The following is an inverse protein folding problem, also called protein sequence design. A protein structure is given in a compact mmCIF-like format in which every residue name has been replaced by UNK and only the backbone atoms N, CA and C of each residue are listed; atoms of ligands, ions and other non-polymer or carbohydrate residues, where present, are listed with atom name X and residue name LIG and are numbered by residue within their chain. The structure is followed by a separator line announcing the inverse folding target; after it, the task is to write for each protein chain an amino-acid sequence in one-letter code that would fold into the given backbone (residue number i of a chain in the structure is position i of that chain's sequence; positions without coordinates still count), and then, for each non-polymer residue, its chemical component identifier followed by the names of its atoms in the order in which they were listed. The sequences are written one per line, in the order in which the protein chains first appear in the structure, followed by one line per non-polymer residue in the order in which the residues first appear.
data_IF_908382143032
#
_entry.id   IF_908382143032
#
_cell.length_a   1.000
_cell.length_b   1.000
_cell.length_c   1.000
_cell.angle_alpha   90.00
_cell.angle_beta   90.00
_cell.angle_gamma   90.00
#
_symmetry.space_group_name_H-M   'P 1'
#
loop_
_entity.id
_entity.type
_entity.pdbx_description
1 polymer ?
#
# COMPACT_ATOMS: atom_id res chain seq x y z
N UNK A 1 9.68 4.40 -9.60
CA UNK A 1 9.36 2.91 -10.48
C UNK A 1 8.90 1.72 -9.70
N UNK A 2 7.72 1.15 -9.64
CA UNK A 2 7.40 0.02 -8.45
C UNK A 2 7.69 -1.36 -8.92
N UNK A 3 8.78 -1.58 -8.24
CA UNK A 3 9.61 -2.93 -8.85
C UNK A 3 9.35 -3.76 -7.64
N UNK A 4 8.43 -3.61 -6.87
CA UNK A 4 8.21 -5.21 -5.74
C UNK A 4 6.83 -5.80 -6.52
N UNK A 5 6.93 -7.08 -6.20
CA UNK A 5 5.54 -7.80 -6.53
C UNK A 5 4.45 -7.13 -5.24
N UNK A 6 3.16 -7.07 -6.23
CA UNK A 6 1.84 -6.69 -5.81
C UNK A 6 1.07 -7.36 -5.47
N UNK A 7 1.51 -8.72 -4.56
CA UNK A 7 0.53 -9.56 -4.08
C UNK A 7 0.18 -8.89 -2.65
N UNK A 8 -0.85 -8.64 -1.95
CA UNK A 8 -1.50 -8.39 -1.44
C UNK A 8 -0.91 -9.06 0.47
N UNK A 9 -0.41 -10.22 0.31
CA UNK A 9 0.23 -10.81 1.34
C UNK A 9 1.34 -10.65 1.76
N UNK A 10 1.86 -9.70 0.52
CA UNK A 10 3.28 -9.11 0.89
C UNK A 10 3.68 -8.15 1.49
N UNK A 11 2.18 -6.99 1.72
CA UNK A 11 2.35 -5.78 1.76
C UNK A 11 1.51 -5.43 3.33
N UNK A 12 2.01 -4.42 4.73
CA UNK A 12 0.82 -3.50 5.11
C UNK A 12 -0.26 -3.16 4.80
N UNK A 13 -1.18 -2.99 5.34
CA UNK A 13 -2.60 -3.04 4.97
C UNK A 13 -2.99 -1.67 4.05
N UNK A 14 -2.09 -0.44 4.47
CA UNK A 14 -2.00 0.80 4.64
C UNK A 14 -1.38 0.58 2.63
N UNK A 15 -0.59 -0.44 2.41
CA UNK A 15 0.43 -0.11 1.19
C UNK A 15 -0.73 -0.83 0.36
N UNK A 16 -1.47 -1.88 0.78
CA UNK A 16 -2.49 -2.57 -0.27
C UNK A 16 -3.90 -1.90 -0.58
N UNK A 17 -4.20 -0.95 0.58
CA UNK A 17 -5.49 0.17 0.40
C UNK A 17 -4.56 1.20 -1.07
N UNK A 18 -3.34 1.36 -1.26
CA UNK A 18 -3.64 2.11 -2.50
C UNK A 18 -3.06 1.36 -3.40
N UNK A 19 -2.33 0.02 -3.53
CA UNK A 19 -2.35 -0.75 -4.06
C UNK A 19 -3.99 -0.95 -4.84
N UNK A 20 -4.77 -1.09 -4.17
CA UNK A 20 -6.38 -1.46 -4.33
C UNK A 20 -6.62 -0.16 -5.40
N UNK A 21 -6.90 0.58 -5.02
CA UNK A 21 -6.89 1.86 -5.71
C UNK A 21 -6.23 2.38 -7.13
N UNK A 22 -5.27 1.60 -7.35
CA UNK A 22 -4.53 1.74 -8.44
C UNK A 22 -4.77 0.34 -9.07
N UNK A 23 -5.40 -0.53 -8.67
CA UNK A 23 -5.79 -2.14 -9.50
C UNK A 23 -7.08 -1.52 -9.73
N UNK A 24 -7.71 -0.75 -9.21
CA UNK A 24 -9.55 -0.39 -9.69
C UNK A 24 -9.25 0.55 -10.46
N UNK A 25 -8.59 1.93 -10.40
CA UNK A 25 -8.41 2.90 -11.70
C UNK A 25 -7.68 2.01 -13.11
N UNK A 26 -7.24 1.04 -12.99
CA UNK A 26 -6.72 0.44 -14.03
C UNK A 26 -7.99 -0.39 -14.65
N UNK A 27 -9.05 -1.01 -13.75
CA UNK A 27 -9.51 -1.99 -14.10
C UNK A 27 -11.03 -0.85 -15.14
N UNK A 28 -11.05 -0.06 -14.35
CA UNK A 28 -11.85 0.73 -14.69
C UNK A 28 -11.85 1.39 -15.52
N UNK A 29 -10.89 2.37 -16.13
CA UNK A 29 -10.36 2.83 -16.94
C UNK A 29 -10.13 2.38 -18.68
N UNK A 30 -10.66 2.80 -19.38
CA UNK A 30 -10.42 1.85 -20.92
C UNK A 30 -8.86 2.77 -21.05
N UNK A 31 -8.47 1.29 -22.41
CA UNK A 31 -6.58 1.03 -22.13
C UNK A 31 -6.10 2.88 -22.38
N UNK A 32 -6.72 4.09 -23.42
CA UNK A 32 -6.58 4.80 -24.15
C UNK A 32 -6.18 5.86 -23.23
N UNK A 33 -7.11 5.42 -21.95
CA UNK A 33 -7.38 6.65 -21.07
C UNK A 33 -6.44 6.47 -20.03
N UNK A 34 -6.51 5.31 -20.09
CA UNK A 34 -4.84 4.94 -18.50
C UNK A 34 -3.64 5.40 -19.75
N UNK A 35 -3.03 5.19 -20.79
CA UNK A 35 -1.96 5.55 -21.51
C UNK A 35 -1.35 6.78 -22.12
N UNK A 36 -3.11 7.34 -22.52
CA UNK A 36 -2.77 8.89 -22.65
C UNK A 36 -2.91 10.10 -21.80
N UNK A 37 -3.27 9.81 -20.61
CA UNK A 37 -4.01 10.55 -19.34
C UNK A 37 -3.00 10.44 -18.19
N UNK A 38 -2.28 9.21 -18.45
CA UNK A 38 -1.48 9.15 -16.91
C UNK A 38 -2.58 9.19 -15.87
N UNK A 39 -3.88 9.00 -15.78
CA UNK A 39 -4.81 9.32 -14.81
C UNK A 39 -4.28 8.51 -13.62
N UNK A 40 -3.84 7.48 -13.44
CA UNK A 40 -4.04 6.32 -12.66
C UNK A 40 -2.17 6.30 -11.61
N UNK A 41 -1.13 7.08 -12.55
CA UNK A 41 -0.32 7.29 -11.78
C UNK A 41 -0.01 8.12 -10.17
N UNK A 42 -1.10 8.86 -10.25
CA UNK A 42 -1.24 9.67 -8.86
C UNK A 42 -0.94 8.03 -7.83
N UNK A 43 -1.90 7.18 -8.34
CA UNK A 43 -2.09 5.92 -6.82
C UNK A 43 -0.51 5.21 -7.14
N UNK A 44 -0.22 4.96 -8.86
CA UNK A 44 0.80 4.18 -8.50
C UNK A 44 1.85 4.45 -8.19
N UNK A 45 2.08 5.82 -7.48
CA UNK A 45 3.19 7.32 -7.23
C UNK A 45 2.97 6.92 -5.76
N UNK A 46 2.00 6.59 -5.25
CA UNK A 46 1.49 6.88 -3.72
C UNK A 46 1.76 5.10 -3.42
N UNK A 47 1.61 4.32 -3.85
CA UNK A 47 1.71 3.31 -3.96
C UNK A 47 3.31 2.67 -3.97
N UNK A 48 3.88 3.46 -4.17
CA UNK A 48 5.09 3.65 -4.43
C UNK A 48 6.08 4.01 -3.35
N UNK A 49 5.51 5.50 -3.16
CA UNK A 49 6.09 6.04 -1.46
C UNK A 49 5.93 5.19 -0.94
N UNK A 50 4.63 4.97 -0.35
CA UNK A 50 4.31 3.15 0.83
C UNK A 50 5.37 2.64 0.80
N UNK A 51 5.34 1.63 -0.46
CA UNK A 51 6.69 0.59 -0.10
C UNK A 51 7.62 0.43 -0.02
N UNK A 52 7.90 2.11 -0.53
CA UNK A 52 9.18 2.59 0.13
C UNK A 52 9.64 2.71 1.76
N UNK A 53 8.04 3.07 2.28
CA UNK A 53 8.67 3.71 3.50
C UNK A 53 8.10 2.01 4.61
N UNK A 54 7.55 1.10 3.92
CA UNK A 54 7.41 -0.35 4.20
C UNK A 54 8.73 -0.92 4.43
N UNK A 55 9.62 -0.69 3.17
CA UNK A 55 11.14 -1.37 3.11
C UNK A 55 11.95 -1.05 4.32
N UNK A 56 11.48 0.28 4.43
CA UNK A 56 12.53 1.20 5.42
C UNK A 56 12.46 0.64 6.72
N UNK A 57 10.58 0.43 7.26
CA UNK A 57 10.44 0.21 8.50
C UNK A 57 10.84 -1.23 8.61
N UNK A 58 10.71 -2.40 7.74
CA UNK A 58 10.84 -3.58 8.28
C UNK A 58 12.27 -3.92 8.20
N UNK A 59 13.08 -2.49 7.81
CA UNK A 59 14.85 -2.58 7.93
C UNK A 59 15.24 -2.46 8.90
N UNK A 60 14.00 -1.55 9.82
CA UNK A 60 14.85 -0.87 10.94
C UNK A 60 14.47 -1.38 12.30
N UNK A 61 13.09 -2.84 12.04
CA UNK A 61 12.28 -3.49 13.14
C UNK A 61 12.80 -4.89 13.00
N UNK A 62 13.23 -5.43 11.78
CA UNK A 62 13.19 -6.88 12.06
C UNK A 62 14.91 -6.92 12.24
N UNK A 63 15.35 -8.09 12.80
CA UNK A 63 16.67 -8.62 13.45
C UNK A 63 17.58 -8.85 12.08
N UNK A 64 18.75 -8.59 12.29
CA UNK A 64 19.72 -8.43 11.18
C UNK A 64 19.88 -10.03 11.32
N UNK A 65 19.59 -10.51 12.36
CA UNK A 65 20.46 -12.46 12.02
C UNK A 65 19.17 -12.19 13.11
N UNK A 66 18.79 -13.89 12.77
CA UNK A 66 18.00 -14.48 13.17
C UNK A 66 16.44 -14.69 12.48
N UNK A 67 15.18 -15.43 13.85
CA UNK A 67 13.93 -15.57 12.86
C UNK A 67 13.46 -14.12 12.86
N UNK A 68 12.45 -13.87 11.59
CA UNK A 68 11.60 -12.12 11.29
C UNK A 68 10.74 -13.20 12.44
N UNK A 69 10.16 -12.15 14.02
CA UNK A 69 9.24 -12.57 15.10
C UNK A 69 7.78 -12.08 14.26
N UNK A 70 8.02 -10.23 13.49
CA UNK A 70 6.56 -9.58 13.30
C UNK A 70 6.03 -9.92 12.02
N UNK A 71 5.22 -10.14 12.23
CA UNK A 71 4.14 -10.08 10.51
C UNK A 71 3.66 -8.71 10.70
N UNK A 72 4.47 -7.63 10.06
CA UNK A 72 4.25 -6.17 10.28
C UNK A 72 3.12 -5.89 9.10
N UNK A 73 1.62 -6.22 9.37
CA UNK A 73 0.82 -5.99 8.77
C UNK A 73 0.13 -4.69 9.15
N UNK A 74 0.37 -4.02 10.03
CA UNK A 74 0.21 -2.34 9.85
C UNK A 74 1.34 -1.58 10.01
N UNK A 75 1.70 -0.66 8.62
CA UNK A 75 2.25 0.79 8.69
C UNK A 75 2.21 1.50 9.90
N UNK A 76 3.37 1.53 10.72
CA UNK A 76 3.07 2.93 12.02
C UNK A 76 2.78 3.82 11.23
N UNK A 77 1.97 4.86 11.85
CA UNK A 77 1.41 6.64 11.72
C UNK A 77 2.70 7.12 11.15
N UNK A 78 3.97 7.21 12.05
CA UNK A 78 5.07 7.99 11.48
C UNK A 78 5.65 7.82 10.33
N UNK A 79 5.47 6.68 9.42
CA UNK A 79 6.23 6.17 9.02
C UNK A 79 4.87 6.49 7.24
N UNK A 80 3.75 7.18 7.83
CA UNK A 80 2.47 7.50 6.72
C UNK A 80 2.95 8.47 5.94
N UNK A 81 2.82 8.19 4.47
CA UNK A 81 3.28 8.83 3.04
C UNK A 81 2.24 10.28 3.41
N UNK A 82 2.49 11.68 2.50
CA UNK A 82 1.58 12.81 2.64
C UNK A 82 -0.01 12.26 2.25
N UNK A 83 0.03 10.82 1.21
CA UNK A 83 -1.23 10.63 0.52
C UNK A 83 -1.97 9.84 1.55
N UNK A 84 -0.91 8.74 2.44
CA UNK A 84 -1.60 8.38 3.33
C UNK A 84 -2.49 9.17 4.54
N UNK A 85 -1.52 10.28 4.89
CA UNK A 85 -2.28 10.72 6.01
C UNK A 85 -3.22 11.97 5.54
N UNK A 86 -3.52 12.28 4.16
CA UNK A 86 -4.39 13.13 3.76
C UNK A 86 -5.86 12.01 3.63
N UNK A 87 -5.29 11.08 3.02
CA UNK A 87 -6.81 9.57 3.29
C UNK A 87 -7.08 9.25 4.36
N UNK A 88 -6.51 9.03 5.75
CA UNK A 88 -6.44 9.27 7.06
C UNK A 88 -7.85 10.36 7.82
N UNK A 89 -6.98 11.61 6.98
CA UNK A 89 -7.54 12.66 7.70
C UNK A 89 -8.85 12.87 6.94
N UNK A 90 -9.52 12.39 5.70
CA UNK A 90 -10.77 12.26 4.62
C UNK A 90 -11.82 11.44 5.50
N UNK A 91 -11.38 10.35 6.10
CA UNK A 91 -11.85 9.46 6.83
C UNK A 91 -11.94 8.02 6.01
N UNK A 92 -11.59 7.96 4.94
CA UNK A 92 -11.64 7.44 3.39
C UNK A 92 -10.24 5.93 4.02
N UNK A 93 -9.33 5.80 4.59
CA UNK A 93 -8.61 5.30 4.89
C UNK A 93 -9.26 3.68 6.01
N UNK A 94 -9.99 3.20 4.97
CA UNK A 94 -10.61 2.26 5.84
C UNK A 94 -10.06 1.38 5.97
N UNK A 95 -9.52 1.33 7.16
CA UNK A 95 -8.84 0.29 7.38
C UNK A 95 -9.44 -1.66 8.02
N UNK A 96 -10.44 -1.22 8.81
CA UNK A 96 -11.01 -1.97 9.96
C UNK A 96 -12.22 -2.62 9.39
N UNK A 97 -12.68 -2.46 8.41
CA UNK A 97 -13.67 -3.15 7.87
C UNK A 97 -13.24 -4.36 6.72
N UNK A 98 -11.92 -5.02 6.65
CA UNK A 98 -11.76 -6.14 5.87
C UNK A 98 -11.19 -7.08 5.80
N UNK A 99 -11.57 -7.63 7.23
CA UNK A 99 -11.13 -8.46 8.36
C UNK A 99 -12.43 -9.31 8.77
N UNK A 100 -13.68 -9.20 8.00
CA UNK A 100 -14.62 -10.53 7.76
C UNK A 100 -14.17 -11.53 7.74
N UNK A 101 -13.59 -11.80 6.48
CA UNK A 101 -13.17 -12.97 5.69
C UNK A 101 -11.74 -13.57 6.39
N UNK A 102 -11.12 -13.09 6.81
CA UNK A 102 -9.57 -14.01 7.78
C UNK A 102 -10.29 -15.20 8.41
N UNK A 103 -10.61 -16.39 7.56
CA UNK A 103 -10.91 -17.65 7.83
C UNK A 103 -9.40 -18.12 8.14
N UNK A 104 -9.88 -18.78 9.34
CA UNK A 104 -8.54 -19.41 10.36
C UNK A 104 -8.05 -20.49 9.29
#
# INVERSE_FOLDING_TARGET
MLPADLSPHLHTDECNFLIRLYKECERDMPFFSRVILQKCDVWMIAAGHCLKQERIYRRETNPKHGRRLVEHRRLPEEKYTPTLKRLKEEGKLNLDEECSSCRV
#
